data_IF_490176409248
#
_entry.id   IF_490176409248
#
_cell.length_a   1.000
_cell.length_b   1.000
_cell.length_c   1.000
_cell.angle_alpha   90.00
_cell.angle_beta   90.00
_cell.angle_gamma   90.00
#
_symmetry.space_group_name_H-M   'P 1'
#
loop_
_entity.id
_entity.type
_entity.pdbx_description
1 polymer ?
#
# COMPACT_ATOMS: atom_id res chain seq x y z
N UNK A 1 -9.65 -37.87 -4.96
CA UNK A 1 -10.34 -37.56 -3.57
C UNK A 1 -9.45 -37.75 -2.58
N UNK A 2 -8.62 -36.85 -1.97
CA UNK A 2 -7.45 -36.96 -1.18
C UNK A 2 -7.92 -36.76 0.48
N UNK A 3 -7.22 -38.26 1.04
CA UNK A 3 -7.65 -38.30 2.57
C UNK A 3 -7.85 -37.38 3.54
N UNK A 4 -7.14 -36.17 2.72
CA UNK A 4 -7.91 -34.70 3.66
C UNK A 4 -9.62 -34.76 3.83
N UNK A 5 -9.77 -34.66 2.56
CA UNK A 5 -11.55 -34.64 2.90
C UNK A 5 -12.24 -35.28 3.45
N UNK A 6 -11.72 -36.49 3.90
CA UNK A 6 -12.52 -37.66 5.12
C UNK A 6 -12.20 -37.22 6.26
N UNK A 7 -11.16 -36.52 7.15
CA UNK A 7 -10.98 -36.31 7.94
C UNK A 7 -11.40 -35.01 8.37
N UNK A 8 -12.16 -34.05 7.49
CA UNK A 8 -12.56 -32.95 7.69
C UNK A 8 -13.84 -33.25 7.78
N UNK A 9 -14.46 -34.53 7.43
CA UNK A 9 -16.21 -34.60 7.84
C UNK A 9 -16.49 -35.49 9.33
N UNK A 10 -15.43 -36.26 9.22
CA UNK A 10 -15.48 -36.31 10.98
C UNK A 10 -15.21 -35.81 11.91
N UNK A 11 -14.61 -34.42 11.88
CA UNK A 11 -14.69 -33.40 12.86
C UNK A 11 -15.77 -32.71 12.41
N UNK A 12 -16.66 -32.18 11.85
CA UNK A 12 -18.05 -31.95 11.57
C UNK A 12 -19.38 -32.84 12.55
N UNK A 13 -18.70 -33.62 12.84
CA UNK A 13 -20.33 -34.82 13.34
C UNK A 13 -20.07 -35.23 15.01
N UNK A 14 -19.01 -33.94 15.39
CA UNK A 14 -18.21 -34.49 16.84
C UNK A 14 -18.45 -32.81 17.85
N UNK A 15 -19.89 -32.00 17.28
CA UNK A 15 -20.21 -31.31 18.44
C UNK A 15 -21.54 -30.96 18.13
N UNK A 16 -22.36 -31.88 18.81
CA UNK A 16 -24.01 -31.05 19.89
C UNK A 16 -24.68 -31.87 20.25
N UNK A 17 -24.75 -31.95 21.22
CA UNK A 17 -26.07 -32.56 21.77
C UNK A 17 -27.37 -32.04 22.16
N UNK A 18 -27.51 -31.24 20.97
CA UNK A 18 -28.92 -30.94 20.50
C UNK A 18 -29.58 -31.18 19.34
N UNK A 19 -29.26 -32.82 19.34
CA UNK A 19 -30.13 -33.19 17.99
C UNK A 19 -31.57 -32.84 17.81
N UNK A 20 -31.90 -32.19 16.98
CA UNK A 20 -33.41 -31.77 16.21
C UNK A 20 -33.73 -30.55 15.50
N UNK A 21 -32.87 -30.09 15.02
CA UNK A 21 -33.75 -28.84 14.08
C UNK A 21 -32.41 -28.60 12.08
N UNK A 22 -31.70 -29.43 12.16
CA UNK A 22 -30.99 -29.22 10.86
C UNK A 22 -30.77 -30.07 9.85
N UNK A 23 -31.65 -30.97 9.49
CA UNK A 23 -31.87 -31.99 8.70
C UNK A 23 -32.88 -31.76 7.79
N UNK A 24 -33.58 -30.35 7.49
CA UNK A 24 -35.03 -30.26 6.78
C UNK A 24 -34.46 -29.42 5.49
N UNK A 25 -33.59 -28.75 5.11
CA UNK A 25 -33.26 -28.18 4.29
C UNK A 25 -32.78 -28.60 3.06
N UNK A 26 -31.84 -29.77 3.02
CA UNK A 26 -31.22 -30.13 2.21
C UNK A 26 -31.88 -31.24 1.33
N UNK A 27 -33.09 -31.40 1.91
CA UNK A 27 -33.63 -32.28 0.47
C UNK A 27 -34.65 -31.93 -0.30
N UNK A 28 -35.04 -30.84 -0.45
CA UNK A 28 -36.08 -29.91 -1.32
C UNK A 28 -35.33 -29.51 -2.75
N UNK A 29 -34.03 -29.90 -3.04
CA UNK A 29 -33.60 -29.66 -3.99
C UNK A 29 -33.10 -30.70 -5.28
N UNK A 30 -33.80 -31.71 -5.01
CA UNK A 30 -33.40 -32.85 -6.17
C UNK A 30 -34.93 -33.26 -6.59
N UNK A 31 -36.21 -32.94 -7.52
CA UNK A 31 -37.43 -32.86 -7.62
C UNK A 31 -37.37 -31.90 -8.47
N UNK A 32 -36.91 -31.49 -9.60
CA UNK A 32 -38.03 -31.04 -11.05
C UNK A 32 -37.48 -31.87 -12.15
N UNK A 33 -39.12 -32.37 -12.53
CA UNK A 33 -38.75 -33.09 -13.78
C UNK A 33 -38.74 -32.02 -14.95
N UNK A 34 -37.78 -32.22 -15.85
CA UNK A 34 -37.50 -31.79 -17.31
C UNK A 34 -39.10 -31.51 -18.20
N UNK A 35 -39.38 -30.67 -18.38
CA UNK A 35 -40.36 -30.48 -19.58
C UNK A 35 -40.23 -28.45 -19.24
N UNK A 36 -40.11 -28.26 -20.62
CA UNK A 36 -39.78 -26.83 -21.10
C UNK A 36 -40.57 -25.97 -20.92
N UNK A 37 -40.06 -25.00 -20.03
CA UNK A 37 -40.59 -23.49 -20.23
C UNK A 37 -40.38 -22.38 -20.73
N UNK A 38 -40.56 -22.30 -22.14
CA UNK A 38 -40.33 -21.29 -22.98
C UNK A 38 -40.86 -19.92 -22.21
N UNK A 39 -39.80 -19.08 -21.37
CA UNK A 39 -39.44 -17.52 -21.00
C UNK A 39 -39.34 -17.28 -21.97
N UNK A 40 -40.40 -16.12 -22.82
CA UNK A 40 -39.66 -14.88 -23.38
C UNK A 40 -38.84 -14.12 -23.07
N UNK A 41 -38.00 -14.20 -23.73
CA UNK A 41 -36.45 -13.25 -23.14
C UNK A 41 -36.78 -11.59 -23.74
N UNK A 42 -36.94 -11.35 -22.16
CA UNK A 42 -37.13 -9.65 -22.21
C UNK A 42 -35.57 -8.93 -22.71
N UNK A 43 -35.36 -8.26 -23.70
CA UNK A 43 -34.80 -7.83 -23.90
C UNK A 43 -33.88 -6.71 -23.07
N UNK A 44 -33.50 -7.07 -22.34
CA UNK A 44 -32.32 -5.87 -21.49
C UNK A 44 -32.17 -4.92 -22.01
N UNK A 45 -32.17 -3.68 -22.11
CA UNK A 45 -31.16 -3.11 -23.16
C UNK A 45 -29.62 -3.06 -22.39
N UNK A 46 -28.39 -3.24 -23.42
CA UNK A 46 -27.50 -3.33 -23.15
C UNK A 46 -26.81 -1.71 -22.79
N UNK A 47 -26.98 -1.43 -21.52
CA UNK A 47 -26.52 -0.62 -20.42
C UNK A 47 -24.93 -0.96 -21.57
N UNK A 48 -24.74 0.56 -22.20
CA UNK A 48 -23.17 0.69 -22.79
C UNK A 48 -22.44 0.76 -21.40
N UNK A 49 -21.62 -0.36 -20.83
CA UNK A 49 -20.37 0.03 -20.37
C UNK A 49 -19.35 1.13 -21.22
N UNK A 50 -19.68 1.88 -20.26
CA UNK A 50 -18.23 3.28 -20.38
C UNK A 50 -16.95 2.80 -20.25
N UNK A 51 -16.65 2.19 -21.39
CA UNK A 51 -14.79 1.64 -21.21
C UNK A 51 -14.45 2.93 -21.00
N UNK A 52 -13.95 3.23 -20.22
CA UNK A 52 -12.95 4.34 -19.77
C UNK A 52 -11.95 4.34 -20.22
N UNK A 53 -11.92 4.98 -21.25
CA UNK A 53 -10.47 5.14 -22.41
C UNK A 53 -9.41 5.44 -21.61
N UNK A 54 -8.25 4.57 -21.85
CA UNK A 54 -7.11 4.71 -20.92
C UNK A 54 -6.54 6.10 -21.66
N UNK A 55 -6.06 6.34 -20.55
CA UNK A 55 -5.55 8.27 -20.25
C UNK A 55 -4.91 8.38 -21.58
N UNK A 56 -5.22 9.49 -22.77
CA UNK A 56 -4.39 9.85 -23.32
C UNK A 56 -3.29 9.78 -23.47
N UNK A 57 -2.50 8.77 -24.25
CA UNK A 57 -0.98 8.60 -24.33
C UNK A 57 -0.49 9.37 -24.71
N UNK A 58 -0.45 10.85 -25.18
CA UNK A 58 0.01 11.98 -25.64
C UNK A 58 0.54 12.91 -24.45
N UNK A 59 -0.35 12.47 -22.97
CA UNK A 59 -0.15 13.32 -22.16
C UNK A 59 0.78 12.98 -20.94
N UNK A 60 2.01 12.12 -21.37
CA UNK A 60 2.98 11.28 -20.42
C UNK A 60 3.87 10.38 -21.37
N UNK A 61 5.17 10.58 -21.06
CA UNK A 61 6.14 9.62 -21.49
C UNK A 61 6.46 8.62 -20.42
N UNK A 62 6.42 7.33 -20.75
CA UNK A 62 6.71 6.39 -19.72
C UNK A 62 7.83 5.88 -20.01
N UNK A 63 8.87 5.87 -19.30
CA UNK A 63 9.80 4.81 -19.66
C UNK A 63 10.89 3.91 -18.60
N UNK A 64 11.53 2.74 -19.43
CA UNK A 64 11.91 2.26 -18.79
C UNK A 64 13.57 2.56 -18.03
N UNK A 65 14.23 2.51 -17.17
CA UNK A 65 15.29 3.35 -16.94
C UNK A 65 16.12 2.13 -15.94
N UNK A 66 17.36 2.20 -16.14
CA UNK A 66 18.46 1.07 -15.70
C UNK A 66 19.43 1.82 -15.02
N UNK A 67 20.24 1.12 -13.61
CA UNK A 67 21.64 1.54 -13.53
C UNK A 67 22.13 0.21 -13.09
N UNK A 68 24.02 0.23 -13.36
CA UNK A 68 24.38 -0.74 -12.43
C UNK A 68 25.25 -0.41 -11.16
N UNK A 69 24.14 -0.93 -10.02
CA UNK A 69 23.94 -0.47 -8.30
C UNK A 69 24.84 -1.80 -8.02
N UNK A 70 26.21 -1.60 -7.63
CA UNK A 70 26.94 -2.93 -7.18
C UNK A 70 27.05 -3.62 -7.74
N UNK A 71 27.33 -3.89 -9.11
CA UNK A 71 27.27 -4.98 -9.86
C UNK A 71 26.13 -5.72 -10.19
N UNK A 72 24.85 -5.04 -10.30
CA UNK A 72 23.90 -5.46 -10.40
C UNK A 72 22.90 -4.27 -11.29
N UNK A 73 22.40 -4.79 -12.62
CA UNK A 73 21.29 -4.15 -12.97
C UNK A 73 20.19 -3.98 -12.11
N UNK A 74 19.86 -2.86 -11.79
CA UNK A 74 18.60 -2.13 -11.64
C UNK A 74 17.67 -1.39 -11.87
N UNK A 75 16.32 -1.55 -12.27
CA UNK A 75 15.57 -0.66 -12.72
C UNK A 75 14.77 -0.11 -12.44
N UNK A 76 14.19 1.03 -13.11
CA UNK A 76 12.55 1.51 -12.37
C UNK A 76 11.83 1.54 -13.50
N UNK A 77 10.10 1.93 -13.67
CA UNK A 77 9.86 2.75 -14.61
C UNK A 77 9.41 3.82 -14.42
N UNK A 78 9.69 5.33 -15.01
CA UNK A 78 9.27 6.68 -15.16
C UNK A 78 8.60 7.12 -15.68
N UNK A 79 7.26 7.73 -15.35
CA UNK A 79 6.29 8.62 -15.87
C UNK A 79 6.56 9.49 -15.35
N UNK A 80 7.00 10.87 -17.00
CA UNK A 80 7.26 11.96 -17.04
C UNK A 80 5.62 12.37 -18.02
N UNK A 81 5.22 13.35 -16.68
CA UNK A 81 3.57 13.94 -17.43
C UNK A 81 4.22 14.72 -18.71
N UNK A 82 3.40 15.22 -19.46
CA UNK A 82 3.56 16.16 -21.00
C UNK A 82 3.59 17.56 -20.33
N UNK A 83 4.49 18.16 -21.38
CA UNK A 83 4.43 19.82 -21.32
C UNK A 83 5.26 20.35 -19.61
N UNK A 84 6.29 19.27 -19.23
CA UNK A 84 7.01 20.07 -18.17
C UNK A 84 7.90 20.95 -18.80
N UNK A 85 8.05 22.24 -17.87
CA UNK A 85 9.41 22.94 -18.21
C UNK A 85 10.58 22.97 -17.54
N UNK A 86 11.85 22.90 -17.93
CA UNK A 86 12.75 22.78 -16.91
C UNK A 86 13.23 23.50 -16.37
N UNK A 87 12.55 24.73 -16.37
CA UNK A 87 12.66 26.25 -15.48
C UNK A 87 11.16 26.31 -14.23
N UNK A 88 10.31 24.84 -14.10
CA UNK A 88 9.46 24.62 -13.48
C UNK A 88 9.55 23.40 -12.60
N UNK A 89 10.77 22.78 -11.54
CA UNK A 89 10.57 22.30 -10.86
C UNK A 89 9.38 21.30 -10.46
N UNK A 90 9.14 20.09 -10.68
CA UNK A 90 7.85 19.52 -9.97
C UNK A 90 8.23 18.59 -8.84
N UNK A 91 7.37 18.34 -8.00
CA UNK A 91 7.69 16.59 -7.12
C UNK A 91 7.85 15.36 -8.14
N UNK A 92 8.69 14.48 -7.16
CA UNK A 92 9.24 13.56 -7.33
C UNK A 92 8.36 12.47 -6.28
N UNK A 93 7.53 11.22 -6.77
CA UNK A 93 7.07 10.32 -5.88
C UNK A 93 7.82 9.08 -6.12
N UNK A 94 8.05 8.36 -5.83
CA UNK A 94 9.02 6.99 -5.32
C UNK A 94 7.42 5.94 -5.42
N UNK A 95 6.97 5.06 -5.93
CA UNK A 95 5.98 4.17 -5.54
C UNK A 95 6.59 2.63 -5.28
N UNK A 96 6.59 2.40 -4.62
CA UNK A 96 7.30 0.78 -3.93
C UNK A 96 6.29 -0.31 -4.31
N UNK A 97 6.61 -1.34 -4.81
CA UNK A 97 6.10 -2.62 -4.81
C UNK A 97 6.04 -3.19 -3.85
N UNK A 98 4.81 -4.32 -3.66
CA UNK A 98 4.97 -5.31 -2.51
C UNK A 98 5.65 -6.26 -2.66
N UNK A 99 5.73 -7.55 -1.75
CA UNK A 99 6.43 -8.37 -1.81
C UNK A 99 5.97 -9.18 -3.28
N UNK A 100 6.56 -10.04 -4.15
CA UNK A 100 6.36 -10.78 -5.11
C UNK A 100 5.85 -10.20 -6.21
N UNK A 101 5.77 -8.96 -6.32
CA UNK A 101 5.15 -7.73 -7.02
C UNK A 101 6.66 -6.99 -7.75
N UNK A 102 5.95 -6.12 -8.86
CA UNK A 102 7.03 -5.54 -10.11
C UNK A 102 6.36 -4.29 -10.29
N UNK A 103 7.32 -3.47 -10.49
CA UNK A 103 7.12 -1.77 -11.15
C UNK A 103 5.95 -1.87 -11.76
N UNK A 104 5.63 -2.50 -12.76
CA UNK A 104 4.54 -2.64 -13.56
C UNK A 104 3.09 -2.54 -12.83
N UNK A 105 3.03 -3.68 -12.01
CA UNK A 105 2.12 -4.36 -11.10
C UNK A 105 1.48 -2.93 -10.35
N UNK A 106 2.37 -2.57 -9.33
CA UNK A 106 2.51 -1.34 -8.73
C UNK A 106 1.97 -0.17 -9.47
N UNK A 107 2.10 0.12 -10.39
CA UNK A 107 1.93 1.40 -11.27
C UNK A 107 0.06 1.07 -11.91
N UNK A 108 0.28 -0.19 -12.28
CA UNK A 108 -1.21 -0.45 -12.05
C UNK A 108 -2.68 -0.54 -10.97
N UNK A 109 -1.91 -0.53 -10.10
CA UNK A 109 -2.74 -0.68 -8.68
C UNK A 109 -2.87 0.30 -7.76
N UNK A 110 -1.65 1.40 -8.41
CA UNK A 110 -1.51 2.25 -7.35
C UNK A 110 -2.61 3.43 -8.01
N UNK A 111 -2.84 3.92 -8.76
CA UNK A 111 -3.57 4.87 -9.80
C UNK A 111 -2.97 6.52 -9.41
N UNK A 112 -1.47 6.26 -9.11
CA UNK A 112 -0.38 7.08 -9.28
C UNK A 112 -0.45 7.71 -10.17
N UNK A 113 0.03 6.68 -11.21
CA UNK A 113 -0.04 7.18 -12.78
C UNK A 113 -1.05 8.36 -13.27
N UNK A 114 -2.00 8.54 -13.34
CA UNK A 114 -3.24 8.93 -13.43
C UNK A 114 -3.05 10.45 -12.65
N UNK A 115 -2.98 10.07 -11.35
CA UNK A 115 -2.93 11.67 -10.30
C UNK A 115 -1.88 12.31 -11.14
N UNK A 116 -0.63 11.57 -11.27
CA UNK A 116 1.06 12.25 -11.70
C UNK A 116 0.42 13.50 -13.03
N UNK A 117 -0.36 12.76 -13.87
CA UNK A 117 -0.30 13.40 -15.09
C UNK A 117 -1.58 14.63 -14.70
N UNK A 118 -2.26 14.42 -13.82
CA UNK A 118 -3.36 15.21 -13.32
C UNK A 118 -2.93 16.62 -12.46
N UNK A 119 -2.01 16.07 -11.46
CA UNK A 119 -0.75 16.90 -10.68
C UNK A 119 0.16 17.40 -11.02
N UNK A 120 0.64 17.38 -11.84
CA UNK A 120 1.76 17.77 -12.83
C UNK A 120 3.50 17.29 -11.93
N UNK A 121 3.85 16.07 -11.14
CA UNK A 121 4.48 15.77 -10.80
C UNK A 121 5.02 13.95 -11.67
N UNK A 122 6.26 14.05 -11.29
CA UNK A 122 6.71 12.70 -11.42
C UNK A 122 6.65 11.72 -10.75
N UNK A 123 6.64 10.19 -11.09
CA UNK A 123 6.27 9.14 -10.45
C UNK A 123 7.59 7.92 -11.28
N UNK A 124 8.18 7.64 -10.35
CA UNK A 124 9.21 6.48 -10.46
C UNK A 124 8.29 5.40 -9.66
N UNK A 125 8.62 4.23 -10.54
CA UNK A 125 7.92 2.81 -10.18
C UNK A 125 9.80 1.43 -9.73
N UNK A 126 10.29 1.78 -8.47
CA UNK A 126 11.70 0.99 -9.04
C UNK A 126 11.34 -0.31 -8.99
N UNK A 127 11.99 -0.87 -9.38
CA UNK A 127 12.02 -2.69 -8.91
C UNK A 127 13.26 -2.91 -8.04
N UNK A 128 12.25 -3.51 -6.90
CA UNK A 128 13.18 -4.37 -6.12
C UNK A 128 13.85 -6.39 -6.37
N UNK A 129 15.03 -6.18 -5.85
CA UNK A 129 15.70 -7.25 -6.73
C UNK A 129 15.17 -8.41 -5.88
N UNK A 130 14.55 -9.73 -7.16
CA UNK A 130 13.93 -10.89 -6.63
C UNK A 130 12.61 -10.18 -6.63
N UNK A 131 12.10 -9.39 -6.97
CA UNK A 131 10.57 -8.78 -6.50
C UNK A 131 10.50 -8.81 -4.80
N UNK A 132 11.42 -7.96 -4.02
CA UNK A 132 11.31 -7.96 -2.93
C UNK A 132 12.26 -6.38 -2.19
N UNK A 133 12.20 -6.27 -1.71
CA UNK A 133 12.79 -5.26 -0.70
C UNK A 133 13.23 -5.70 0.72
N UNK A 134 14.39 -5.80 1.14
CA UNK A 134 15.36 -5.84 1.80
C UNK A 134 15.38 -4.72 3.47
N UNK A 135 14.32 -5.66 4.06
CA UNK A 135 13.72 -4.53 5.15
C UNK A 135 15.03 -4.60 6.45
N UNK A 136 16.34 -4.80 6.49
CA UNK A 136 16.90 -4.53 7.61
C UNK A 136 17.39 -5.71 8.83
N UNK A 137 16.11 -6.79 8.77
CA UNK A 137 16.39 -7.40 9.64
C UNK A 137 16.66 -8.99 9.15
N UNK A 138 16.80 -9.96 10.13
CA UNK A 138 17.13 -11.44 9.71
C UNK A 138 15.64 -12.12 9.00
N UNK A 139 16.06 -12.92 7.53
CA UNK A 139 14.99 -13.32 7.20
C UNK A 139 14.28 -12.84 5.47
N UNK A 140 14.47 -11.18 6.03
CA UNK A 140 13.81 -10.28 5.24
C UNK A 140 14.81 -9.34 4.38
N UNK A 141 16.53 -9.71 4.14
CA UNK A 141 17.67 -9.34 3.75
C UNK A 141 17.80 -9.64 1.82
N UNK A 142 18.33 -9.01 1.30
CA UNK A 142 19.07 -9.53 -0.09
C UNK A 142 20.01 -8.87 0.12
N UNK A 143 21.27 -9.20 0.62
CA UNK A 143 22.44 -8.55 0.43
C UNK A 143 22.87 -7.08 -0.77
N UNK A 144 21.99 -6.89 -1.05
CA UNK A 144 21.61 -5.42 -1.72
C UNK A 144 21.56 -4.43 -1.10
N UNK A 145 21.96 -3.59 -1.02
CA UNK A 145 21.47 -2.25 -0.51
C UNK A 145 20.57 -1.50 -1.41
N UNK A 146 19.23 -1.83 -0.75
CA UNK A 146 17.99 -1.43 -1.36
C UNK A 146 17.85 0.43 -1.23
N UNK A 147 18.03 0.52 0.20
CA UNK A 147 17.88 1.76 0.80
C UNK A 147 19.50 3.05 -0.62
N UNK A 148 20.28 2.61 -0.95
CA UNK A 148 21.68 3.04 -1.32
C UNK A 148 20.83 3.27 -2.90
N UNK A 149 20.45 1.87 -3.68
CA UNK A 149 19.68 1.85 -4.89
C UNK A 149 18.55 2.70 -5.24
N UNK A 150 17.60 3.00 -3.74
CA UNK A 150 16.30 4.23 -3.77
C UNK A 150 16.98 5.76 -3.73
N UNK A 151 18.09 5.90 -3.46
CA UNK A 151 18.74 6.93 -3.33
C UNK A 151 19.36 7.30 -4.59
N UNK A 152 19.74 6.41 -5.63
CA UNK A 152 20.30 6.36 -6.69
C UNK A 152 19.23 6.99 -7.76
N UNK A 153 18.16 5.96 -7.76
CA UNK A 153 17.19 6.24 -8.59
C UNK A 153 16.74 7.78 -8.15
N UNK A 154 16.65 8.20 -7.52
CA UNK A 154 16.57 9.80 -6.85
C UNK A 154 17.28 10.29 -7.88
N UNK A 155 18.90 10.61 -7.27
CA UNK A 155 19.74 11.77 -8.04
C UNK A 155 19.67 11.49 -9.55
N UNK A 156 19.47 9.86 -9.77
CA UNK A 156 19.52 9.64 -11.45
C UNK A 156 18.01 10.51 -12.02
N UNK A 157 16.95 10.51 -11.65
CA UNK A 157 15.63 11.05 -11.99
C UNK A 157 16.15 12.79 -12.01
N UNK A 158 16.69 13.37 -10.69
CA UNK A 158 16.55 14.96 -10.69
C UNK A 158 17.76 15.41 -11.22
N UNK A 159 18.61 14.26 -11.78
CA UNK A 159 19.91 14.85 -12.93
C UNK A 159 19.52 15.25 -14.28
N UNK A 160 18.25 14.24 -14.48
CA UNK A 160 17.83 14.01 -16.46
C UNK A 160 16.34 15.08 -16.12
N UNK A 161 15.46 15.28 -14.86
CA UNK A 161 14.89 15.95 -15.08
C UNK A 161 14.25 17.24 -14.07
N UNK A 162 13.73 17.69 -13.93
CA UNK A 162 13.18 19.19 -13.63
C UNK A 162 12.32 18.77 -11.96
N UNK A 163 13.14 18.40 -11.25
CA UNK A 163 12.40 17.99 -10.17
C UNK A 163 12.81 18.47 -9.00
N UNK A 164 12.23 19.48 -8.21
CA UNK A 164 11.93 20.03 -6.66
C UNK A 164 12.56 19.32 -5.90
N UNK A 165 13.93 18.70 -5.51
CA UNK A 165 14.48 18.38 -4.57
C UNK A 165 14.01 18.38 -2.94
N UNK A 166 12.96 19.54 -3.03
CA UNK A 166 12.38 19.91 -1.65
C UNK A 166 11.15 19.42 -1.77
N UNK A 167 10.60 18.84 -2.46
CA UNK A 167 9.24 18.31 -2.92
C UNK A 167 9.54 16.60 -2.97
N UNK A 168 10.66 15.89 -2.88
CA UNK A 168 10.42 13.82 -2.90
C UNK A 168 9.95 13.56 -1.56
N UNK A 169 8.91 12.67 -2.68
CA UNK A 169 7.81 11.90 -1.85
C UNK A 169 8.23 10.42 -1.90
N UNK A 170 7.83 9.71 -0.73
CA UNK A 170 7.85 7.83 -1.00
C UNK A 170 6.70 7.46 -1.12
N UNK A 171 6.12 6.48 -1.66
CA UNK A 171 5.07 5.94 -0.99
C UNK A 171 5.60 4.40 -1.18
N UNK A 172 4.61 3.31 -0.86
CA UNK A 172 4.30 2.00 -1.13
C UNK A 172 3.46 1.19 -0.53
N UNK A 173 3.64 -0.03 -1.30
CA UNK A 173 2.62 -1.53 -0.34
C UNK A 173 3.20 -2.22 -0.14
N UNK A 174 2.90 -2.61 1.80
CA UNK A 174 3.03 -4.14 2.16
C UNK A 174 4.35 -4.01 2.11
N UNK A 175 5.45 -4.77 1.59
CA UNK A 175 7.21 -5.00 1.49
C UNK A 175 7.21 -3.78 1.43
N UNK A 176 6.96 -3.08 0.15
CA UNK A 176 6.91 -1.63 -0.37
C UNK A 176 6.80 -0.58 1.17
N UNK A 177 6.17 -0.72 1.25
CA UNK A 177 5.51 0.24 2.58
C UNK A 177 6.42 0.18 3.63
N UNK A 178 7.04 -1.35 4.24
CA UNK A 178 7.88 -1.33 5.26
C UNK A 178 9.52 -0.64 4.75
N UNK A 179 9.39 0.03 3.57
CA UNK A 179 10.77 0.00 2.83
C UNK A 179 10.71 1.29 2.72
N UNK A 180 9.88 2.03 2.50
CA UNK A 180 9.34 3.12 2.49
C UNK A 180 9.59 4.02 3.67
N UNK A 181 9.15 3.28 4.79
CA UNK A 181 9.40 3.74 6.55
C UNK A 181 11.24 3.70 6.64
N UNK A 182 11.93 2.45 6.55
CA UNK A 182 12.89 2.32 6.21
C UNK A 182 13.92 3.18 5.59
N UNK A 183 13.66 3.48 4.55
CA UNK A 183 14.21 4.58 3.89
C UNK A 183 13.86 5.97 4.28
N UNK A 184 13.09 6.15 5.47
CA UNK A 184 12.76 7.73 5.81
C UNK A 184 13.74 7.91 6.92
N UNK A 185 13.73 6.64 7.85
CA UNK A 185 14.61 6.83 9.44
C UNK A 185 16.09 6.36 8.91
N UNK A 186 16.72 5.84 7.59
CA UNK A 186 17.93 5.70 7.47
C UNK A 186 18.41 6.89 6.81
N UNK A 187 18.07 7.62 5.81
CA UNK A 187 18.61 8.59 4.59
C UNK A 187 18.48 9.79 5.81
N UNK A 188 16.93 10.20 6.17
CA UNK A 188 16.54 11.71 7.39
C UNK A 188 17.22 12.40 5.95
N UNK A 189 16.25 13.44 5.85
CA UNK A 189 16.38 14.94 5.20
C UNK A 189 15.94 14.75 3.84
N UNK A 190 16.52 13.44 3.28
CA UNK A 190 16.04 13.24 1.88
C UNK A 190 14.48 13.40 0.88
N UNK A 191 13.87 12.87 2.13
CA UNK A 191 12.13 13.14 1.53
C UNK A 191 11.03 14.00 2.56
N UNK A 192 10.50 14.58 1.70
CA UNK A 192 9.67 15.75 2.23
C UNK A 192 8.54 14.90 2.89
N UNK A 193 7.76 13.70 2.72
CA UNK A 193 7.15 13.13 3.13
C UNK A 193 6.94 12.00 3.33
N UNK A 194 6.30 10.83 3.74
CA UNK A 194 6.18 9.78 3.06
C UNK A 194 4.67 9.18 3.40
N UNK A 195 4.03 8.30 2.65
CA UNK A 195 2.88 7.67 2.52
C UNK A 195 3.26 5.98 2.29
N UNK A 196 2.23 5.25 3.12
CA UNK A 196 2.19 4.08 3.31
C UNK A 196 1.26 3.52 3.41
N UNK A 197 0.93 2.24 2.87
CA UNK A 197 -0.56 0.88 2.11
C UNK A 197 0.16 0.06 2.82
N UNK A 198 -0.89 0.06 4.19
CA UNK A 198 -0.71 -1.53 5.07
C UNK A 198 0.76 -2.37 4.97
N UNK A 199 1.55 -1.54 5.99
CA UNK A 199 2.49 -2.19 6.30
C UNK A 199 3.47 -0.93 7.49
N UNK A 200 4.48 -1.76 7.99
CA UNK A 200 4.66 -0.99 9.17
C UNK A 200 6.32 -0.63 9.79
N UNK A 201 7.03 -0.17 10.39
CA UNK A 201 7.90 0.48 10.48
C UNK A 201 9.17 -0.96 10.88
N UNK A 202 9.93 -1.62 10.30
CA UNK A 202 10.04 -2.52 10.52
C UNK A 202 11.81 -2.48 10.85
N UNK A 203 12.24 -2.32 11.46
CA UNK A 203 14.09 -2.28 11.78
C UNK A 203 14.46 -2.76 13.48
N UNK A 204 15.29 -3.36 13.35
CA UNK A 204 16.08 -4.16 14.45
C UNK A 204 16.88 -3.35 15.32
N UNK A 205 17.34 -2.11 14.46
CA UNK A 205 18.78 -0.84 14.95
C UNK A 205 18.55 0.04 14.41
N UNK A 206 17.10 0.49 14.85
CA UNK A 206 16.68 2.27 14.09
C UNK A 206 17.88 3.10 14.28
N UNK A 207 18.10 4.17 13.98
CA UNK A 207 18.82 5.43 14.17
C UNK A 207 18.43 5.52 16.02
N UNK A 208 19.40 5.86 16.32
CA UNK A 208 19.67 6.57 17.41
C UNK A 208 18.50 7.97 17.57
N UNK A 209 18.89 8.70 16.83
CA UNK A 209 17.61 9.82 16.59
C UNK A 209 17.10 9.28 14.71
N UNK A 210 16.30 9.97 14.56
CA UNK A 210 15.59 10.14 13.59
C UNK A 210 15.08 11.45 13.08
N UNK A 211 15.09 12.35 12.25
CA UNK A 211 14.32 13.71 11.98
C UNK A 211 12.98 12.94 11.47
N UNK A 212 12.18 14.29 12.40
CA UNK A 212 10.77 14.19 12.26
C UNK A 212 10.32 13.96 10.50
N UNK A 213 9.35 13.36 10.00
CA UNK A 213 9.16 13.20 8.41
C UNK A 213 7.44 13.03 8.78
N UNK A 214 6.57 13.89 8.18
CA UNK A 214 5.20 13.84 7.89
C UNK A 214 4.80 12.56 7.18
N UNK A 215 3.99 11.61 7.96
CA UNK A 215 3.76 10.45 7.96
C UNK A 215 2.53 9.91 7.58
N UNK A 216 1.71 9.44 6.13
CA UNK A 216 0.23 8.97 6.75
C UNK A 216 0.18 7.43 6.23
N UNK A 217 -0.08 6.52 7.04
CA UNK A 217 -0.68 4.97 6.62
C UNK A 217 -1.29 4.96 6.11
N UNK A 218 -2.38 4.18 5.28
CA UNK A 218 -3.68 3.72 4.58
C UNK A 218 -3.60 1.92 4.64
N UNK A 219 -4.46 1.93 5.44
CA UNK A 219 -4.38 0.61 6.03
C UNK A 219 -6.19 -0.37 6.22
N UNK A 220 -6.00 -1.08 5.45
CA UNK A 220 -7.55 -1.91 5.59
C UNK A 220 -7.79 -2.82 6.99
N UNK A 221 -9.03 -2.44 7.33
CA UNK A 221 -9.11 -2.73 8.99
C UNK A 221 -9.41 -4.65 8.64
N UNK A 222 -9.99 -5.05 7.85
CA UNK A 222 -10.06 -6.53 7.48
C UNK A 222 -8.74 -7.14 7.39
N UNK A 223 -7.29 -6.57 6.88
CA UNK A 223 -6.47 -7.47 6.30
C UNK A 223 -6.02 -8.56 7.40
N UNK A 224 -5.58 -8.94 6.93
CA UNK A 224 -5.38 -10.46 7.48
C UNK A 224 -3.74 -11.21 7.32
N UNK A 225 -3.46 -10.19 6.56
CA UNK A 225 -1.64 -10.59 5.94
C UNK A 225 -1.09 -9.83 6.62
N UNK A 226 -1.22 -8.26 6.89
CA UNK A 226 -0.35 -7.63 7.67
C UNK A 226 -1.64 -6.85 8.67
N UNK A 227 -1.77 -7.29 9.65
CA UNK A 227 -3.25 -7.53 10.91
C UNK A 227 -3.16 -6.22 11.32
N UNK A 228 -4.04 -5.37 10.81
CA UNK A 228 -4.62 -4.11 11.11
C UNK A 228 -4.73 -4.26 12.75
N UNK A 229 -5.31 -4.97 13.70
CA UNK A 229 -5.22 -4.97 15.14
C UNK A 229 -3.78 -5.74 15.80
N UNK A 230 -3.16 -4.82 16.97
CA UNK A 230 -1.96 -5.52 17.38
C UNK A 230 -2.40 -7.05 18.03
N UNK A 231 -1.10 -7.76 18.21
CA UNK A 231 -1.06 -8.70 18.85
C UNK A 231 -2.21 -9.73 18.11
N UNK A 232 -1.82 -10.15 16.95
CA UNK A 232 -2.75 -11.37 16.39
C UNK A 232 -2.01 -12.56 16.27
N UNK A 233 -3.04 -13.78 17.02
CA UNK A 233 -2.29 -15.18 16.64
C UNK A 233 -2.42 -15.03 15.00
N UNK A 234 -2.86 -14.45 14.20
CA UNK A 234 -3.14 -14.53 12.64
C UNK A 234 -2.24 -14.51 11.74
N UNK A 235 -1.17 -13.17 12.17
CA UNK A 235 0.34 -13.48 11.54
C UNK A 235 0.72 -14.62 11.13
N UNK A 236 1.22 -14.64 9.74
CA UNK A 236 1.07 -15.78 9.09
C UNK A 236 2.75 -16.53 9.89
N UNK A 237 2.45 -18.03 10.05
CA UNK A 237 3.37 -18.76 11.00
C UNK A 237 4.96 -18.46 11.15
N UNK A 238 5.41 -17.96 9.80
CA UNK A 238 6.88 -17.52 9.62
C UNK A 238 7.55 -16.32 10.08
N UNK A 239 6.69 -15.57 10.91
CA UNK A 239 7.18 -13.81 10.67
C UNK A 239 6.61 -14.04 12.27
N UNK A 240 6.12 -15.08 13.08
CA UNK A 240 6.02 -14.54 15.02
C UNK A 240 6.67 -14.55 15.07
N UNK A 241 8.03 -14.71 15.22
CA UNK A 241 9.05 -14.08 16.11
C UNK A 241 9.72 -12.72 15.51
N UNK A 242 9.58 -12.40 14.53
CA UNK A 242 10.71 -11.05 13.85
C UNK A 242 10.10 -9.66 14.71
N UNK A 243 11.36 -9.40 15.26
CA UNK A 243 10.68 -7.59 15.81
C UNK A 243 9.94 -6.82 14.74
N UNK A 244 8.96 -6.17 15.48
CA UNK A 244 7.63 -5.72 14.27
C UNK A 244 6.34 -6.12 13.69
N UNK A 245 6.42 -7.38 14.08
CA UNK A 245 5.57 -8.39 13.06
C UNK A 245 3.98 -8.16 13.83
N UNK A 246 4.36 -8.03 14.89
CA UNK A 246 3.13 -7.91 16.39
C UNK A 246 2.47 -6.64 16.86
N UNK A 247 3.24 -5.27 16.01
CA UNK A 247 2.26 -3.94 15.70
C UNK A 247 1.31 -4.33 14.82
N UNK A 248 0.71 -3.09 15.61
CA UNK A 248 -1.05 -2.79 14.98
C UNK A 248 -0.81 -1.60 13.99
N UNK A 249 -1.71 -1.16 13.21
CA UNK A 249 -1.65 0.00 12.85
C UNK A 249 -1.81 1.39 13.77
N UNK A 250 -2.86 1.19 14.79
CA UNK A 250 -2.47 2.29 16.25
C UNK A 250 -1.28 2.16 16.78
N UNK A 251 -0.31 0.86 16.82
CA UNK A 251 0.54 1.25 17.26
C UNK A 251 1.84 1.55 16.25
N UNK A 252 1.58 1.60 15.03
CA UNK A 252 2.28 2.07 13.92
C UNK A 252 2.07 3.82 13.92
N UNK A 253 1.04 4.00 14.45
CA UNK A 253 0.98 5.41 14.03
C UNK A 253 1.31 6.10 15.43
N UNK A 254 1.37 5.80 16.47
CA UNK A 254 1.78 5.69 17.76
C UNK A 254 3.11 6.00 18.06
N UNK A 255 3.78 5.35 17.24
CA UNK A 255 5.18 5.08 17.26
C UNK A 255 5.93 6.20 16.43
N UNK A 256 5.44 6.32 14.84
CA UNK A 256 5.73 7.37 14.23
C UNK A 256 5.30 9.32 14.93
N UNK A 257 4.03 8.96 15.54
CA UNK A 257 4.12 10.35 16.75
C UNK A 257 4.67 10.52 17.66
N UNK A 258 5.47 9.51 18.08
CA UNK A 258 7.11 9.74 19.03
C UNK A 258 8.11 9.85 18.29
N UNK A 259 8.59 9.12 17.43
CA UNK A 259 9.44 9.70 16.36
C UNK A 259 9.54 11.39 16.06
N UNK A 260 8.54 11.70 15.99
CA UNK A 260 7.73 12.96 14.85
C UNK A 260 7.96 13.91 16.23
N UNK A 261 8.08 13.42 17.49
CA UNK A 261 7.79 14.23 18.69
C UNK A 261 6.36 14.98 18.96
N UNK A 262 5.39 14.46 18.30
CA UNK A 262 3.98 14.55 18.46
C UNK A 262 3.44 15.02 20.21
N UNK A 263 2.63 15.72 20.07
CA UNK A 263 2.15 16.47 21.43
C UNK A 263 0.63 15.73 21.57
N UNK A 264 0.63 15.35 23.12
CA UNK A 264 -1.06 14.38 22.65
C UNK A 264 -0.95 12.91 23.59
N UNK A 265 -1.95 12.47 24.11
CA UNK A 265 -2.27 11.47 24.84
C UNK A 265 -2.67 10.40 23.81
N UNK A 266 -3.32 11.04 22.72
CA UNK A 266 -4.35 10.14 21.61
C UNK A 266 -4.83 10.75 20.40
N UNK A 267 -4.65 10.36 19.37
CA UNK A 267 -4.78 10.63 18.17
C UNK A 267 -5.98 11.63 18.11
N UNK A 268 -6.17 12.42 17.34
CA UNK A 268 -7.16 13.14 16.96
C UNK A 268 -8.61 12.47 16.07
N UNK A 269 -9.53 12.67 16.12
CA UNK A 269 -10.61 12.39 14.83
C UNK A 269 -10.25 13.55 14.36
N UNK A 270 -9.47 13.14 12.38
CA UNK A 270 -9.59 13.94 11.45
C UNK A 270 -11.05 13.87 11.03
N UNK A 271 -11.07 13.40 10.63
CA UNK A 271 -11.84 12.70 9.26
C UNK A 271 -13.03 11.23 10.04
N UNK A 272 -13.91 11.55 9.56
CA UNK A 272 -15.25 10.37 9.39
C UNK A 272 -16.23 9.93 8.18
N UNK A 273 -16.28 9.11 7.75
CA UNK A 273 -16.98 8.95 7.07
C UNK A 273 -17.41 7.67 7.40
N UNK A 274 -18.97 7.05 6.11
CA UNK A 274 -19.36 5.71 6.13
C UNK A 274 -18.21 4.21 6.07
N UNK A 275 -16.83 5.29 5.68
CA UNK A 275 -16.37 3.88 4.75
C UNK A 275 -14.91 3.93 5.27
N UNK A 276 -14.48 5.39 5.95
CA UNK A 276 -13.12 5.05 6.62
C UNK A 276 -13.01 6.14 7.67
N UNK A 277 -12.19 6.28 8.25
CA UNK A 277 -11.75 7.32 9.35
C UNK A 277 -10.26 7.78 8.98
N UNK A 278 -10.35 9.04 9.46
CA UNK A 278 -8.37 9.66 9.34
C UNK A 278 -8.33 9.84 10.82
N UNK A 279 -7.70 8.99 11.56
CA UNK A 279 -6.67 10.12 12.94
C UNK A 279 -5.51 10.16 12.82
N UNK A 280 -5.19 10.81 14.14
CA UNK A 280 -3.34 11.64 13.58
C UNK A 280 -3.34 12.49 14.97
N UNK A 281 -1.77 12.38 14.59
CA UNK A 281 -1.62 13.98 15.35
C UNK A 281 -0.90 14.95 14.85
N UNK A 282 -1.40 16.22 14.75
CA UNK A 282 -0.82 17.27 14.43
C UNK A 282 -0.03 18.14 15.04
N UNK A 283 0.20 18.54 16.27
CA UNK A 283 1.02 19.26 16.88
C UNK A 283 2.30 18.81 17.16
N UNK A 284 3.38 18.63 15.83
CA UNK A 284 4.91 17.78 16.32
C UNK A 284 6.09 18.33 15.96
N UNK A 285 7.20 18.17 16.05
CA UNK A 285 8.11 18.64 15.25
C UNK A 285 8.28 18.75 14.13
N UNK A 286 9.02 20.32 13.60
CA UNK A 286 9.15 20.47 12.20
C UNK A 286 7.90 20.36 11.62
N UNK A 287 6.74 20.57 12.31
CA UNK A 287 5.15 20.45 11.42
C UNK A 287 5.09 18.89 10.65
N UNK A 288 5.97 17.60 11.13
CA UNK A 288 6.11 16.15 10.77
C UNK A 288 4.45 15.64 11.13
N UNK A 289 3.43 15.97 10.92
CA UNK A 289 2.03 15.78 11.02
C UNK A 289 1.93 14.02 11.00
N UNK A 290 1.30 13.11 11.72
CA UNK A 290 1.27 11.64 11.57
C UNK A 290 -0.11 10.97 11.55
N UNK A 291 -0.72 10.71 10.64
CA UNK A 291 -2.11 10.25 10.45
C UNK A 291 -2.03 8.46 10.08
N UNK A 292 -3.11 7.90 10.52
CA UNK A 292 -3.68 6.78 9.71
C UNK A 292 -5.27 6.84 9.48
N UNK A 293 -5.19 6.74 8.34
CA UNK A 293 -6.88 6.21 7.46
C UNK A 293 -6.86 4.79 7.78
N UNK A 294 -7.96 4.60 7.97
CA UNK A 294 -8.61 3.07 8.55
C UNK A 294 -10.07 3.13 7.29
N UNK A 295 -9.40 1.84 6.20
CA UNK A 295 -10.62 1.27 5.23
C UNK A 295 -11.56 0.23 6.15
N UNK A 296 -12.44 0.13 6.32
CA UNK A 296 -13.31 -0.12 7.32
C UNK A 296 -13.68 -1.91 6.63
N UNK A 297 -13.81 -1.37 5.25
CA UNK A 297 -14.29 -2.96 4.51
C UNK A 297 -13.06 -3.08 3.57
N UNK A 298 -12.00 -2.77 3.78
CA UNK A 298 -11.02 -3.27 3.05
C UNK A 298 -9.70 -3.96 3.53
N UNK A 299 -9.35 -5.31 3.02
CA UNK A 299 -8.17 -6.08 3.30
C UNK A 299 -6.78 -5.62 2.79
N UNK A 300 -5.89 -6.85 2.88
CA UNK A 300 -4.38 -6.01 2.33
C UNK A 300 -4.26 -5.63 1.00
N UNK A 301 -5.19 -5.10 0.35
CA UNK A 301 -5.17 -4.30 -0.76
C UNK A 301 -6.22 -2.94 -0.72
N UNK A 302 -5.09 -1.86 0.10
CA UNK A 302 -6.12 -0.33 0.41
C UNK A 302 -6.59 0.15 -0.90
N UNK A 303 -5.63 0.17 -2.10
CA UNK A 303 -6.18 0.70 -3.35
C UNK A 303 -7.69 0.15 -3.95
N UNK A 304 -8.15 0.85 -5.13
CA UNK A 304 -9.28 0.74 -5.80
C UNK A 304 -9.70 -0.73 -5.99
N UNK A 305 -8.40 -0.95 -6.52
CA UNK A 305 -9.04 -2.68 -6.88
C UNK A 305 -9.25 -3.77 -5.85
N UNK A 306 -8.59 -3.58 -4.80
CA UNK A 306 -8.98 -4.16 -3.13
C UNK A 306 -9.72 -3.26 -2.45
N UNK A 307 -10.27 -2.11 -2.90
CA UNK A 307 -11.32 -1.41 -1.98
C UNK A 307 -12.73 -1.44 -2.43
N UNK A 308 -13.81 -1.90 -1.70
CA UNK A 308 -15.08 -2.29 -2.00
C UNK A 308 -15.80 -1.43 -1.82
N UNK A 309 -15.24 -0.33 -1.40
CA UNK A 309 -16.30 1.16 -1.08
C UNK A 309 -15.69 2.37 -2.19
N UNK A 310 -14.87 2.04 -3.36
CA UNK A 310 -14.17 2.98 -4.28
C UNK A 310 -13.80 4.03 -3.65
N UNK A 311 -13.19 3.75 -2.68
CA UNK A 311 -12.97 5.11 -1.72
C UNK A 311 -11.23 5.72 -2.53
N UNK A 312 -10.88 6.44 -2.48
CA UNK A 312 -10.00 7.11 -3.80
C UNK A 312 -7.81 7.08 -2.93
N UNK A 313 -7.80 6.08 -1.86
CA UNK A 313 -7.02 6.21 -0.87
C UNK A 313 -5.53 6.69 -1.98
N UNK A 314 -5.40 6.36 -2.73
CA UNK A 314 -4.24 7.03 -3.47
C UNK A 314 -4.20 8.38 -3.48
N UNK A 315 -5.66 9.27 -3.86
CA UNK A 315 -5.67 10.38 -4.22
C UNK A 315 -5.83 11.26 -2.98
N UNK A 316 -6.06 10.84 -1.52
CA UNK A 316 -6.54 10.70 -0.01
C UNK A 316 -4.54 11.09 0.52
N UNK A 317 -3.75 10.13 0.15
CA UNK A 317 -2.74 9.97 0.44
C UNK A 317 -1.83 11.21 -0.54
N UNK A 318 -1.90 11.27 -1.50
CA UNK A 318 -1.33 12.51 -2.39
C UNK A 318 -1.68 14.16 -1.80
N UNK A 319 -2.77 13.91 -1.65
CA UNK A 319 -2.71 15.39 -0.79
C UNK A 319 -2.25 15.71 0.67
N UNK A 320 -2.46 14.15 1.08
CA UNK A 320 -1.65 14.63 2.43
C UNK A 320 -0.12 14.93 1.95
N UNK A 321 0.29 13.97 1.18
CA UNK A 321 1.69 14.32 1.24
C UNK A 321 2.56 15.33 0.19
N UNK A 322 1.57 15.64 -0.72
CA UNK A 322 2.08 17.13 -1.73
C UNK A 322 2.05 18.39 -0.90
N UNK A 323 1.81 18.36 0.21
CA UNK A 323 1.28 19.54 1.49
C UNK A 323 2.91 19.73 1.94
N UNK A 324 3.63 18.75 1.94
CA UNK A 324 4.93 19.49 2.83
C UNK A 324 6.52 19.33 1.84
N UNK A 325 7.26 20.30 2.31
CA UNK A 325 8.85 20.19 1.26
C UNK A 325 9.81 20.46 2.25
N UNK A 326 11.09 19.83 2.24
CA UNK A 326 11.74 20.41 2.85
C UNK A 326 12.48 21.65 2.72
N UNK A 327 13.34 22.15 3.99
CA UNK A 327 13.50 22.98 4.24
C UNK A 327 14.68 24.09 3.08
#
# INVERSE_FOLDING_TARGET
MSVFYKEMIEMMVMSDSRGRAALMFVLLLMLCPVSGCIFPEAAVPATEVNEQEPPPTEASNLSTECIEFRGVERCWMLLVPAGLSPEEPVPLLLDLHGYGHTSASQMNISSFAALAVEERFLVAYPQGYDSFWGLGFDGIENDLDDVGFLTAVIESVSNDHPVDEARIHMTGWSNGCKMTQRFAVETQGVVASIGCMAGYLMTDAPPSYIAPVPFMEVHGVLDTTVSYADNTAMTMYWFQNTAGFNKGAMQNLEYWSDINGCSGDLPEVITVTADYDIRGYSDCSANAEVRLMSLFSSGHNPYLSGNPTNTPSSAILWDFMSQFSLE
#
